data_IF_296173169969
#
_entry.id   IF_296173169969
#
_cell.length_a   1.000
_cell.length_b   1.000
_cell.length_c   1.000
_cell.angle_alpha   90.00
_cell.angle_beta   90.00
_cell.angle_gamma   90.00
#
_symmetry.space_group_name_H-M   'P 1'
#
loop_
_entity.id
_entity.type
_entity.pdbx_description
1 polymer ?
#
# COMPACT_ATOMS: atom_id res chain seq x y z
N UNK A 1 0.24 -3.84 4.01
CA UNK A 1 0.37 -3.69 5.63
C UNK A 1 2.31 -3.09 5.15
N UNK A 2 2.56 -1.90 5.54
CA UNK A 2 3.85 -1.85 5.56
C UNK A 2 3.74 -1.07 6.53
N UNK A 3 4.95 -0.37 6.79
CA UNK A 3 6.43 -0.94 6.27
C UNK A 3 6.80 -2.49 7.35
N UNK A 4 7.56 -3.33 7.17
CA UNK A 4 7.75 -4.36 7.41
C UNK A 4 9.82 -4.08 7.61
N UNK A 5 10.22 -4.80 8.42
CA UNK A 5 11.77 -4.37 8.81
C UNK A 5 12.58 -5.74 8.35
N UNK A 6 12.17 -6.73 7.73
CA UNK A 6 12.62 -7.88 7.14
C UNK A 6 12.78 -7.61 5.45
N UNK A 7 11.33 -7.71 5.27
CA UNK A 7 10.93 -7.63 3.53
C UNK A 7 11.13 -6.18 3.13
N UNK A 8 11.09 -5.16 3.82
CA UNK A 8 10.77 -3.61 3.01
C UNK A 8 11.84 -3.49 2.78
N UNK A 9 13.58 -3.11 3.58
CA UNK A 9 14.08 -3.14 2.62
C UNK A 9 14.92 -3.86 1.08
N UNK A 10 14.59 -5.01 1.14
CA UNK A 10 14.56 -6.49 -0.06
C UNK A 10 13.76 -5.74 -1.14
N UNK A 11 12.45 -5.14 -0.83
CA UNK A 11 11.41 -4.82 -1.52
C UNK A 11 11.64 -3.44 -2.22
N UNK A 12 12.09 -2.10 -1.59
CA UNK A 12 13.16 -1.30 -1.68
C UNK A 12 14.03 -0.85 -2.96
N UNK A 13 15.05 -2.25 -2.76
CA UNK A 13 16.09 -2.99 -3.21
C UNK A 13 15.68 -3.28 -4.43
N UNK A 14 14.65 -4.20 -5.10
CA UNK A 14 13.78 -4.96 -6.27
C UNK A 14 13.16 -3.81 -6.98
N UNK A 15 12.56 -2.61 -6.33
CA UNK A 15 11.49 -1.67 -6.90
C UNK A 15 12.95 -0.80 -7.50
N UNK A 16 14.11 -0.15 -6.99
CA UNK A 16 15.14 0.08 -7.53
C UNK A 16 15.76 -0.09 -8.42
N UNK A 17 16.27 -1.23 -8.67
CA UNK A 17 16.75 -1.77 -9.45
C UNK A 17 16.22 -2.12 -10.55
N UNK A 18 14.49 -2.36 -10.77
CA UNK A 18 13.98 -2.23 -11.71
C UNK A 18 13.61 -1.14 -12.42
N UNK A 19 13.38 0.04 -11.55
CA UNK A 19 13.15 1.86 -12.03
C UNK A 19 11.46 1.54 -11.85
N UNK A 20 10.69 0.95 -10.39
CA UNK A 20 9.32 0.92 -10.64
C UNK A 20 9.02 1.81 -9.19
N UNK A 21 7.77 2.80 -9.30
CA UNK A 21 7.33 3.15 -8.33
C UNK A 21 6.40 2.57 -7.66
N UNK A 22 6.46 2.36 -6.43
CA UNK A 22 4.86 2.02 -5.87
C UNK A 22 4.30 3.04 -5.08
N UNK A 23 2.86 2.48 -4.10
CA UNK A 23 2.36 2.74 -3.31
C UNK A 23 2.21 2.03 -1.99
N UNK A 24 2.18 2.25 -0.95
CA UNK A 24 2.77 1.25 0.27
C UNK A 24 1.18 2.15 1.01
N UNK A 25 0.38 1.31 1.30
CA UNK A 25 -0.53 1.47 2.77
C UNK A 25 0.21 0.90 3.96
N UNK A 26 0.44 1.79 4.98
CA UNK A 26 1.04 2.01 6.23
C UNK A 26 0.20 1.81 7.53
N UNK A 27 0.11 0.90 8.14
CA UNK A 27 -0.22 0.65 9.44
C UNK A 27 0.63 1.69 10.55
N UNK A 28 -0.49 2.22 11.24
CA UNK A 28 0.51 3.34 12.17
C UNK A 28 0.90 2.77 13.07
N UNK A 29 1.11 1.68 13.74
CA UNK A 29 1.96 0.31 14.44
C UNK A 29 3.46 0.62 13.53
N UNK A 30 2.96 -0.19 12.56
CA UNK A 30 3.97 0.10 11.73
C UNK A 30 5.22 0.84 11.11
N UNK A 31 4.92 1.95 10.77
CA UNK A 31 5.33 3.41 10.70
C UNK A 31 6.12 3.79 11.97
N UNK A 32 5.48 3.34 13.30
CA UNK A 32 5.98 3.78 14.57
C UNK A 32 7.58 2.87 15.16
N UNK A 33 7.38 1.57 14.40
CA UNK A 33 8.36 0.75 14.72
C UNK A 33 9.46 0.92 13.75
N UNK A 34 9.03 1.49 12.89
CA UNK A 34 10.10 1.43 11.15
C UNK A 34 10.27 2.89 10.35
N UNK A 35 10.47 3.93 11.64
CA UNK A 35 10.29 5.47 10.76
C UNK A 35 11.30 5.50 9.72
N UNK A 36 12.79 4.87 10.15
CA UNK A 36 13.91 5.14 8.77
C UNK A 36 13.47 4.29 7.53
N UNK A 37 12.27 3.28 8.08
CA UNK A 37 11.96 3.00 6.62
C UNK A 37 10.91 3.35 5.97
N UNK A 38 10.20 4.06 6.32
CA UNK A 38 8.92 4.71 5.85
C UNK A 38 9.79 6.55 5.06
N UNK A 39 10.80 6.60 5.91
CA UNK A 39 11.69 7.70 5.16
C UNK A 39 12.29 7.62 3.77
N UNK A 40 13.14 6.23 3.87
CA UNK A 40 12.97 5.79 2.03
C UNK A 40 12.39 5.14 1.55
N UNK A 41 11.05 4.68 1.85
CA UNK A 41 9.95 5.02 0.61
C UNK A 41 9.53 6.16 -0.10
N UNK A 42 9.41 6.83 0.75
CA UNK A 42 9.41 8.92 0.61
C UNK A 42 10.17 8.70 -0.48
N UNK A 43 11.87 9.44 0.13
CA UNK A 43 12.90 9.43 -0.64
C UNK A 43 13.36 9.02 -2.05
N UNK A 44 12.92 7.91 -1.88
CA UNK A 44 13.11 7.02 -3.25
C UNK A 44 12.02 6.90 -4.02
N UNK A 45 10.99 7.84 -3.87
CA UNK A 45 9.90 8.22 -4.88
C UNK A 45 8.85 7.85 -4.54
N UNK A 46 8.81 6.79 -3.89
CA UNK A 46 6.66 5.98 -3.39
C UNK A 46 6.22 6.64 -2.81
N UNK A 47 4.78 6.40 -3.03
CA UNK A 47 3.99 6.70 -2.10
C UNK A 47 3.60 6.35 -0.64
N UNK A 48 3.51 6.83 0.28
CA UNK A 48 2.90 6.93 1.72
C UNK A 48 1.66 6.71 1.69
N UNK A 49 0.77 5.75 2.26
CA UNK A 49 -0.96 5.86 2.37
C UNK A 49 -1.34 5.55 3.52
N UNK A 50 -2.38 5.49 3.72
CA UNK A 50 -3.07 5.45 5.13
C UNK A 50 -3.77 4.01 5.36
N UNK A 51 -3.16 3.12 5.91
CA UNK A 51 -3.91 1.47 5.95
C UNK A 51 -4.34 1.68 7.74
N UNK A 52 -5.18 2.40 8.32
CA UNK A 52 -5.17 2.15 9.86
C UNK A 52 -4.32 2.08 10.73
N UNK A 53 -4.44 2.02 12.03
CA UNK A 53 -3.47 2.10 12.82
C UNK A 53 -2.95 1.04 13.19
N UNK A 54 -3.55 -0.26 13.30
CA UNK A 54 -3.07 -1.79 13.70
C UNK A 54 -3.99 -2.91 13.34
N UNK A 55 -4.28 -2.23 11.85
CA UNK A 55 -5.17 -2.98 10.74
C UNK A 55 -6.25 -3.89 11.71
N UNK A 56 -7.21 -2.79 12.67
CA UNK A 56 -8.76 -2.94 12.96
C UNK A 56 -9.56 -3.55 11.73
N UNK A 57 -10.90 -4.72 11.61
CA UNK A 57 -11.96 -4.47 10.99
C UNK A 57 -12.89 -3.51 11.38
N UNK A 58 -12.75 -2.07 10.53
CA UNK A 58 -13.38 -0.59 10.75
C UNK A 58 -15.01 -0.98 10.58
N UNK A 59 -15.08 -1.99 10.02
CA UNK A 59 -16.63 -2.20 9.76
C UNK A 59 -17.21 -3.51 11.03
N UNK A 60 -16.38 -3.25 12.19
CA UNK A 60 -17.17 -3.73 13.51
C UNK A 60 -16.71 -3.11 14.81
N UNK A 61 -15.89 -1.59 14.31
CA UNK A 61 -16.25 -0.15 15.03
C UNK A 61 -17.13 0.54 15.07
N UNK A 62 -17.12 1.35 16.67
CA UNK A 62 -18.20 2.54 16.55
C UNK A 62 -17.16 3.49 15.43
N UNK A 63 -18.47 4.28 15.09
CA UNK A 63 -17.77 5.74 14.34
C UNK A 63 -16.41 6.20 15.13
N UNK A 64 -16.55 6.76 16.19
CA UNK A 64 -15.40 7.16 16.89
C UNK A 64 -14.19 6.34 16.53
N UNK A 65 -13.85 4.98 16.84
CA UNK A 65 -13.35 4.23 17.03
C UNK A 65 -12.77 4.28 15.47
N UNK A 66 -13.41 4.02 14.17
CA UNK A 66 -13.12 4.59 13.16
C UNK A 66 -12.18 5.48 12.85
N UNK A 67 -12.88 6.78 13.42
CA UNK A 67 -11.70 8.26 13.22
C UNK A 67 -10.70 7.68 13.89
N UNK A 68 -10.38 7.51 15.43
CA UNK A 68 -8.91 7.63 15.78
C UNK A 68 -8.32 6.52 15.09
N UNK A 69 -8.45 5.18 14.32
CA UNK A 69 -7.97 4.00 13.79
C UNK A 69 -7.39 5.05 12.23
N UNK A 70 -8.31 5.49 11.87
CA UNK A 70 -7.31 6.73 10.80
C UNK A 70 -6.35 7.70 10.71
N UNK A 71 -6.75 8.42 12.16
CA UNK A 71 -6.24 10.07 12.74
C UNK A 71 -4.65 9.66 13.37
N UNK A 72 -5.27 8.56 14.13
CA UNK A 72 -3.76 8.15 14.69
C UNK A 72 -2.47 7.40 13.90
N UNK A 73 -2.93 6.51 12.81
CA UNK A 73 -2.10 6.54 11.36
C UNK A 73 -1.63 7.87 10.98
N UNK A 74 -2.55 8.89 10.42
CA UNK A 74 -2.15 9.81 10.05
C UNK A 74 -1.12 10.73 10.39
N UNK A 75 -1.01 10.56 12.21
CA UNK A 75 -0.81 11.44 12.85
C UNK A 75 0.96 11.34 13.01
N UNK A 76 1.08 9.75 13.05
CA UNK A 76 2.80 8.83 13.35
C UNK A 76 3.13 9.61 11.63
N UNK A 77 2.28 9.00 10.24
CA UNK A 77 3.07 9.19 9.38
C UNK A 77 3.23 10.41 9.21
N UNK A 78 2.79 11.66 9.07
CA UNK A 78 2.85 12.88 8.98
C UNK A 78 4.18 13.26 10.07
N UNK A 79 4.49 12.92 11.54
CA UNK A 79 5.15 13.14 12.46
C UNK A 79 6.60 12.77 11.94
N UNK A 80 6.68 11.66 10.93
CA UNK A 80 7.61 11.18 10.60
C UNK A 80 8.61 11.66 8.81
N UNK A 81 7.35 11.90 8.50
CA UNK A 81 7.35 12.10 6.73
C UNK A 81 7.02 13.70 6.54
N UNK A 82 6.14 14.37 7.87
CA UNK A 82 5.88 15.51 7.05
C UNK A 82 4.65 16.08 6.63
N UNK A 83 4.66 14.65 5.79
CA UNK A 83 3.53 14.11 4.78
C UNK A 83 2.11 14.18 5.41
N UNK A 84 0.90 14.73 4.56
CA UNK A 84 -0.36 14.39 5.22
C UNK A 84 -1.09 13.71 3.66
N UNK A 85 -1.20 12.60 4.09
CA UNK A 85 -1.62 11.40 3.05
C UNK A 85 -3.15 11.76 2.71
N UNK A 86 -3.25 11.68 1.30
CA UNK A 86 -5.07 11.74 0.67
C UNK A 86 -5.23 9.96 0.24
N UNK A 87 -5.12 8.98 0.10
CA UNK A 87 -4.75 8.17 0.08
C UNK A 87 -5.45 7.33 1.47
N UNK A 88 -6.22 6.26 1.53
CA UNK A 88 -6.98 5.43 2.67
C UNK A 88 -7.06 4.20 1.85
N UNK A 89 -6.17 3.15 2.16
CA UNK A 89 -6.97 1.46 2.09
C UNK A 89 -7.48 0.83 3.38
N UNK A 90 -9.05 0.41 3.05
CA UNK A 90 -9.45 0.09 4.44
C UNK A 90 -8.68 -1.44 4.68
N UNK A 91 -8.57 -2.01 6.06
CA UNK A 91 -8.19 -3.38 5.99
C UNK A 91 -8.94 -4.38 5.96
N UNK A 92 -8.07 -5.28 5.11
CA UNK A 92 -9.32 -6.42 4.76
C UNK A 92 -10.12 -6.07 3.37
N UNK A 93 -10.17 -4.95 2.84
CA UNK A 93 -10.87 -4.27 1.73
C UNK A 93 -12.45 -4.56 1.93
N UNK A 94 -12.70 -4.12 3.56
CA UNK A 94 -14.15 -4.33 4.51
C UNK A 94 -14.70 -3.08 4.54
N UNK A 95 -15.29 -2.70 3.75
CA UNK A 95 -16.55 -1.57 4.07
C UNK A 95 -17.93 -1.57 4.69
N UNK A 96 -18.01 -0.80 5.25
CA UNK A 96 -20.24 0.01 5.46
C UNK A 96 -20.00 1.41 4.89
N UNK A 97 -21.18 1.60 4.67
CA UNK A 97 -21.60 3.42 4.43
C UNK A 97 -21.35 3.86 5.31
N UNK A 98 -20.66 3.46 6.88
CA UNK A 98 -20.15 4.84 7.81
C UNK A 98 -19.02 5.04 7.60
N UNK A 99 -18.29 4.01 7.10
CA UNK A 99 -17.05 3.70 7.21
C UNK A 99 -16.40 4.96 5.95
N UNK A 100 -17.06 4.52 4.83
CA UNK A 100 -17.10 5.39 3.85
C UNK A 100 -17.18 6.80 3.82
N UNK A 101 -18.47 6.97 4.64
CA UNK A 101 -18.70 8.13 5.18
C UNK A 101 -17.60 9.36 5.78
N UNK A 102 -17.38 8.35 7.15
CA UNK A 102 -15.59 8.98 7.98
C UNK A 102 -14.71 9.48 7.37
N UNK A 103 -14.28 8.06 6.39
CA UNK A 103 -12.90 8.39 5.50
C UNK A 103 -13.33 9.10 4.55
N UNK A 104 -14.18 9.60 3.80
CA UNK A 104 -14.31 10.23 3.09
C UNK A 104 -14.45 11.91 3.88
N UNK A 105 -15.20 11.60 5.14
CA UNK A 105 -15.10 13.33 5.79
C UNK A 105 -13.68 13.78 6.36
N UNK A 106 -12.92 12.85 6.40
CA UNK A 106 -11.43 13.50 6.80
C UNK A 106 -10.33 13.66 5.42
N UNK A 107 -10.97 13.44 4.32
CA UNK A 107 -10.54 14.46 3.14
C UNK A 107 -9.81 12.90 2.17
N UNK A 108 -10.06 11.97 2.76
CA UNK A 108 -9.43 10.30 1.74
C UNK A 108 -10.16 10.34 0.32
N UNK A 109 -8.89 9.50 -0.28
CA UNK A 109 -9.51 8.53 -1.05
C UNK A 109 -9.52 7.22 -0.56
N UNK A 110 -10.99 6.62 -1.11
CA UNK A 110 -10.61 4.99 -0.41
C UNK A 110 -10.11 4.30 -1.65
N UNK A 111 -8.83 3.45 -1.36
CA UNK A 111 -8.42 2.48 -2.53
C UNK A 111 -8.77 0.92 -2.42
N UNK A 112 -9.40 0.39 -3.23
CA UNK A 112 -9.02 -1.23 -3.40
C UNK A 112 -8.13 -1.42 -4.35
N UNK A 113 -8.29 -2.40 -4.80
CA UNK A 113 -7.51 -3.43 -5.88
C UNK A 113 -8.47 -4.36 -6.50
N UNK A 114 -7.93 -4.75 -8.02
CA UNK A 114 -8.68 -5.23 -8.83
C UNK A 114 -8.34 -6.69 -9.21
N UNK A 115 -6.77 -7.00 -8.92
CA UNK A 115 -5.77 -7.93 -8.87
C UNK A 115 -5.44 -8.39 -7.52
N UNK A 116 -5.57 -9.22 -6.79
CA UNK A 116 -5.36 -10.22 -6.25
C UNK A 116 -4.01 -10.96 -5.85
N UNK A 117 -2.81 -10.67 -5.40
CA UNK A 117 -2.15 -11.58 -5.81
C UNK A 117 -2.16 -12.92 -5.03
N UNK A 118 -2.58 -13.18 -3.51
CA UNK A 118 -3.25 -13.91 -2.98
C UNK A 118 -1.68 -14.30 -2.34
N UNK A 119 -0.31 -13.37 -1.93
CA UNK A 119 0.57 -13.65 -1.32
C UNK A 119 -0.26 -14.22 0.09
N UNK A 120 -0.17 -13.43 0.97
CA UNK A 120 -0.89 -13.66 2.40
C UNK A 120 -1.52 -14.62 2.12
N UNK A 121 -1.61 -15.57 1.76
CA UNK A 121 -2.64 -16.95 1.99
C UNK A 121 -1.08 -18.05 1.75
N UNK A 122 0.08 -18.09 1.67
CA UNK A 122 1.09 -18.72 1.86
C UNK A 122 1.80 -19.97 0.77
N UNK A 123 1.20 -19.58 -0.61
CA UNK A 123 0.94 -19.80 -1.94
C UNK A 123 2.85 -19.14 -2.30
N UNK A 124 3.31 -20.16 -3.05
CA UNK A 124 4.42 -20.04 -3.89
C UNK A 124 4.58 -18.90 -4.57
N UNK A 125 6.08 -17.78 -4.60
CA UNK A 125 6.24 -16.82 -5.59
C UNK A 125 6.05 -16.96 -7.17
N UNK A 126 6.27 -18.02 -7.45
CA UNK A 126 5.59 -18.86 -8.90
C UNK A 126 4.05 -19.24 -9.20
N UNK A 127 3.47 -19.01 -8.15
CA UNK A 127 2.07 -18.98 -7.95
C UNK A 127 1.47 -17.81 -8.00
N UNK A 128 2.09 -17.04 -7.38
CA UNK A 128 1.59 -15.35 -6.87
C UNK A 128 1.60 -14.92 -8.27
N UNK A 129 3.10 -15.01 -8.94
CA UNK A 129 3.53 -14.38 -10.22
C UNK A 129 2.31 -14.88 -11.65
N UNK A 130 2.48 -16.58 -11.26
CA UNK A 130 1.38 -17.05 -12.41
C UNK A 130 -0.27 -16.42 -12.06
N UNK A 131 -0.45 -16.13 -11.12
CA UNK A 131 -1.95 -15.61 -10.52
C UNK A 131 -1.87 -13.99 -11.08
N UNK A 132 -1.13 -13.51 -10.61
CA UNK A 132 -1.07 -11.77 -11.14
C UNK A 132 -1.04 -11.79 -12.52
N UNK A 133 0.19 -12.06 -13.48
CA UNK A 133 0.15 -11.76 -14.76
C UNK A 133 -0.68 -11.94 -15.52
N UNK A 134 -1.97 -13.28 -15.79
CA UNK A 134 -2.69 -13.18 -16.70
C UNK A 134 -3.99 -12.42 -16.30
N UNK A 135 -4.30 -12.05 -15.12
CA UNK A 135 -5.31 -11.11 -14.55
C UNK A 135 -4.99 -9.56 -14.19
N UNK A 136 -3.97 -9.31 -15.17
CA UNK A 136 -3.71 -7.36 -15.45
C UNK A 136 -4.10 -7.19 -16.32
N UNK A 137 -4.88 -6.05 -16.32
CA UNK A 137 -5.10 -5.29 -17.61
C UNK A 137 -4.59 -3.60 -17.50
N UNK A 138 -4.47 -2.77 -18.92
CA UNK A 138 -4.38 -1.11 -18.18
C UNK A 138 -5.40 -1.05 -17.25
N UNK A 139 -4.53 -0.10 -16.47
CA UNK A 139 -5.84 0.59 -15.12
C UNK A 139 -5.56 -0.65 -14.31
N UNK A 140 -5.30 -1.88 -13.80
CA UNK A 140 -5.06 -2.43 -12.86
C UNK A 140 -4.41 -2.54 -11.72
N UNK A 141 -4.44 -2.33 -10.25
CA UNK A 141 -4.21 -1.91 -9.00
C UNK A 141 -4.06 -3.68 -8.22
N UNK A 142 -2.63 -4.21 -8.56
CA UNK A 142 -2.23 -5.03 -7.82
C UNK A 142 -1.78 -5.05 -6.62
N UNK A 143 -2.98 -5.88 -5.55
CA UNK A 143 -2.65 -5.92 -4.80
C UNK A 143 -1.33 -7.01 -3.66
N UNK A 144 -0.54 -6.48 -3.48
CA UNK A 144 0.33 -7.06 -2.31
C UNK A 144 0.98 -6.85 -1.15
N UNK A 145 1.41 -7.85 -0.20
CA UNK A 145 2.25 -7.56 1.38
C UNK A 145 3.14 -7.58 1.59
N UNK A 146 3.53 -6.57 2.30
CA UNK A 146 4.84 -6.48 2.82
C UNK A 146 4.60 -6.36 4.12
N UNK A 147 4.54 -7.75 4.74
CA UNK A 147 3.69 -8.05 5.77
C UNK A 147 4.01 -7.61 7.62
N UNK A 148 3.95 -6.56 7.50
CA UNK A 148 4.29 -5.67 8.92
C UNK A 148 3.15 -6.76 9.90
N UNK A 149 3.97 -7.72 10.72
CA UNK A 149 2.76 -8.20 11.16
C UNK A 149 2.10 -9.56 11.11
N UNK A 150 2.79 -9.96 9.44
CA UNK A 150 2.23 -10.87 8.93
C UNK A 150 3.05 -11.67 8.64
N UNK A 151 2.95 -13.19 7.85
CA UNK A 151 3.76 -14.19 7.95
C UNK A 151 5.11 -13.65 6.74
N UNK A 152 6.06 -14.99 7.62
CA UNK A 152 6.75 -14.81 6.68
C UNK A 152 7.30 -15.01 5.13
N UNK A 153 6.09 -16.48 5.28
CA UNK A 153 5.59 -16.77 3.62
C UNK A 153 5.29 -15.97 2.83
N UNK A 154 4.02 -14.72 3.03
CA UNK A 154 3.53 -13.95 2.39
C UNK A 154 4.68 -12.99 2.20
N UNK A 155 5.55 -12.49 2.89
CA UNK A 155 6.65 -11.37 2.61
C UNK A 155 7.69 -11.86 1.32
N UNK A 156 7.96 -13.26 1.53
CA UNK A 156 8.64 -14.48 1.06
C UNK A 156 8.42 -14.29 -0.52
N UNK A 157 7.19 -15.14 -0.45
CA UNK A 157 6.07 -14.97 -1.69
C UNK A 157 6.13 -13.69 -3.06
N UNK A 158 6.18 -12.35 -1.86
CA UNK A 158 6.32 -11.44 -2.51
C UNK A 158 7.48 -10.60 -3.45
N UNK A 159 8.49 -11.05 -2.76
CA UNK A 159 9.78 -10.43 -3.04
C UNK A 159 10.22 -11.39 -4.33
N UNK A 160 9.80 -13.07 -4.14
CA UNK A 160 10.18 -13.70 -5.09
C UNK A 160 9.18 -13.82 -6.16
N UNK A 161 8.23 -13.35 -6.25
CA UNK A 161 7.30 -12.88 -7.73
C UNK A 161 7.94 -11.71 -8.24
N UNK A 162 7.62 -10.65 -7.63
CA UNK A 162 7.79 -9.39 -8.13
C UNK A 162 9.15 -9.03 -9.17
N UNK A 163 10.24 -9.81 -9.35
CA UNK A 163 11.22 -9.07 -10.49
C UNK A 163 10.02 -10.07 -11.83
N UNK A 164 9.69 -11.56 -11.98
CA UNK A 164 9.23 -11.52 -12.80
C UNK A 164 7.58 -11.19 -13.10
N UNK A 165 7.15 -10.42 -12.11
CA UNK A 165 5.41 -9.89 -12.84
C UNK A 165 6.23 -8.66 -13.32
N UNK A 166 7.21 -7.89 -12.90
CA UNK A 166 7.43 -6.53 -13.14
C UNK A 166 8.18 -7.26 -14.87
N UNK A 167 8.83 -7.74 -15.20
CA UNK A 167 9.73 -8.34 -16.27
C UNK A 167 8.68 -8.75 -17.54
N UNK A 168 7.56 -9.74 -17.25
CA UNK A 168 6.71 -10.22 -18.13
C UNK A 168 6.12 -9.38 -18.61
N UNK A 169 5.46 -8.69 -17.40
CA UNK A 169 4.52 -7.52 -18.00
C UNK A 169 5.01 -6.40 -18.50
N UNK A 170 6.00 -5.94 -18.30
CA UNK A 170 6.98 -5.02 -19.14
C UNK A 170 6.93 -5.58 -20.75
N UNK A 171 7.39 -6.83 -20.92
CA UNK A 171 7.70 -7.58 -22.33
C UNK A 171 5.99 -7.52 -22.87
N UNK A 172 4.85 -7.45 -22.39
CA UNK A 172 3.34 -7.23 -22.68
C UNK A 172 3.29 -5.71 -22.75
N UNK A 173 4.17 -4.81 -22.50
CA UNK A 173 4.19 -3.48 -22.90
C UNK A 173 3.28 -2.70 -21.78
N UNK A 174 3.37 -3.27 -20.74
CA UNK A 174 2.80 -2.64 -19.63
C UNK A 174 4.08 -1.62 -19.06
N UNK A 175 3.63 -0.39 -18.45
CA UNK A 175 4.13 0.48 -17.48
C UNK A 175 3.69 0.80 -16.01
N UNK A 176 4.45 0.50 -15.42
CA UNK A 176 3.78 0.80 -13.55
C UNK A 176 4.28 1.77 -12.74
N UNK A 177 3.23 2.43 -12.25
CA UNK A 177 3.33 3.91 -11.79
C UNK A 177 2.68 3.26 -10.44
N UNK A 178 2.44 4.84 -9.57
CA UNK A 178 2.03 4.73 -8.38
C UNK A 178 0.34 5.24 -8.88
N UNK A 179 -0.65 4.35 -7.72
CA UNK A 179 -1.51 4.75 -7.41
C UNK A 179 -2.23 6.47 -7.89
N UNK A 180 -1.64 7.61 -7.35
CA UNK A 180 -2.59 8.75 -7.76
C UNK A 180 -1.80 8.94 -9.30
N UNK A 181 -0.57 8.41 -9.80
CA UNK A 181 -0.43 8.95 -10.97
C UNK A 181 -1.61 8.19 -12.15
N UNK A 182 -1.75 7.10 -11.76
CA UNK A 182 -2.37 6.11 -12.28
C UNK A 182 -4.03 6.65 -12.15
N UNK A 183 -4.36 7.23 -11.14
CA UNK A 183 -5.97 7.95 -11.00
C UNK A 183 -6.12 9.16 -11.21
N UNK A 184 -5.04 9.93 -11.91
CA UNK A 184 -4.53 11.39 -11.45
C UNK A 184 -5.81 12.21 -10.57
N UNK A 185 -5.24 11.75 -9.12
CA UNK A 185 -5.21 12.39 -7.94
C UNK A 185 -4.19 13.14 -7.37
N UNK A 186 -4.49 13.78 -6.17
CA UNK A 186 -3.02 13.84 -5.56
C UNK A 186 -2.63 13.12 -4.04
N UNK A 187 -1.68 12.84 -4.01
CA UNK A 187 -1.39 11.54 -3.19
C UNK A 187 -0.99 12.10 -1.98
N UNK A 188 -1.27 13.39 -1.54
CA UNK A 188 -0.96 14.51 -0.34
C UNK A 188 -1.94 15.32 -0.29
N UNK A 189 -2.63 15.56 1.11
CA UNK A 189 -3.23 16.56 1.36
C UNK A 189 -2.74 18.18 1.51
N UNK A 190 -3.48 19.20 0.78
CA UNK A 190 -2.67 20.43 1.26
C UNK A 190 -1.90 20.86 0.27
N UNK A 191 -1.27 20.07 -0.92
CA UNK A 191 -0.28 20.29 -2.32
C UNK A 191 -0.89 20.51 -3.30
N UNK A 192 -0.98 21.88 -3.61
CA UNK A 192 -1.69 22.04 -4.75
C UNK A 192 -0.57 21.43 -5.90
N UNK A 193 -1.14 20.76 -6.80
CA UNK A 193 -0.32 20.19 -7.89
C UNK A 193 -0.79 21.37 -9.12
N UNK A 194 0.36 22.17 -8.89
CA UNK A 194 0.03 22.95 -10.35
C UNK A 194 1.10 22.23 -11.45
N UNK A 195 -0.59 22.19 -12.09
CA UNK A 195 -0.41 21.41 -13.97
C UNK A 195 0.02 22.45 -15.07
#
# INVERSE_FOLDING_TARGET
DAPDSLFGPLLLDILSAYNVPATFFCLGTCVQQNPGLVQSIVREGHIVANHSYDHANLTTLTSEQVREEVLLAETVIQQITGLRTALFRPPFGALNNEVVQIVLSLGYKIILWNVDSLDWTGITGPAVAARVIPNTVPGSIILMHNTCGGSVQAGTAAIQSLPFIIEILRAEGYSFVTIPALLDIPAYQGVVTSH
#
